data_IF_286064509306
#
_entry.id   IF_286064509306
#
_cell.length_a   1.000
_cell.length_b   1.000
_cell.length_c   1.000
_cell.angle_alpha   90.00
_cell.angle_beta   90.00
_cell.angle_gamma   90.00
#
_symmetry.space_group_name_H-M   'P 1'
#
loop_
_entity.id
_entity.type
_entity.pdbx_description
1 polymer ?
#
# COMPACT_ATOMS: atom_id res chain seq x y z
N UNK A 1 13.81 8.86 -8.61
CA UNK A 1 13.84 9.52 -7.72
C UNK A 1 14.95 8.52 -6.25
N UNK A 2 15.74 8.90 -5.74
CA UNK A 2 16.45 8.03 -4.67
C UNK A 2 15.58 8.64 -3.60
N UNK A 3 15.50 7.93 -2.60
CA UNK A 3 14.59 8.25 -1.14
C UNK A 3 15.86 8.72 -0.08
N UNK A 4 15.72 9.12 0.83
CA UNK A 4 16.29 9.75 1.67
C UNK A 4 16.78 8.42 2.48
N UNK A 5 18.25 8.28 2.76
CA UNK A 5 18.71 7.10 3.75
C UNK A 5 17.63 6.96 5.00
N UNK A 6 17.46 8.11 5.64
CA UNK A 6 16.29 7.68 6.93
C UNK A 6 15.23 7.19 6.82
N UNK A 7 14.82 7.31 5.37
CA UNK A 7 13.41 6.46 4.87
C UNK A 7 13.60 5.15 4.82
N UNK A 8 15.03 4.48 4.15
CA UNK A 8 15.40 3.56 4.43
C UNK A 8 15.42 2.64 5.06
N UNK A 9 15.57 3.10 6.49
CA UNK A 9 15.71 2.66 7.79
C UNK A 9 13.72 2.61 8.36
N UNK A 10 13.43 3.45 8.22
CA UNK A 10 11.87 3.45 8.35
C UNK A 10 11.45 2.31 7.76
N UNK A 11 11.44 2.21 6.20
CA UNK A 11 11.12 0.51 5.29
C UNK A 11 11.74 -0.52 5.86
N UNK A 12 12.69 -0.37 6.33
CA UNK A 12 13.58 -1.26 6.79
C UNK A 12 12.95 -1.82 7.76
N UNK A 13 12.32 -1.42 9.02
CA UNK A 13 12.52 -1.09 10.52
C UNK A 13 10.54 -1.90 10.45
N UNK A 14 9.63 -1.24 9.25
CA UNK A 14 8.50 -1.88 8.78
C UNK A 14 8.46 -2.77 8.50
N UNK A 15 9.87 -3.63 7.49
CA UNK A 15 10.21 -4.70 6.87
C UNK A 15 9.56 -5.91 7.98
N UNK A 16 10.58 -5.55 9.02
CA UNK A 16 10.95 -6.47 10.15
C UNK A 16 10.04 -6.69 11.27
N UNK A 17 9.46 -5.32 11.27
CA UNK A 17 7.71 -6.11 12.30
C UNK A 17 6.98 -6.45 11.91
N UNK A 18 6.60 -6.33 10.47
CA UNK A 18 5.50 -7.15 10.07
C UNK A 18 6.05 -8.68 9.40
N UNK A 19 7.12 -9.18 9.50
CA UNK A 19 7.85 -10.52 9.62
C UNK A 19 8.11 -10.22 7.27
N UNK A 20 8.42 -9.06 6.63
CA UNK A 20 8.82 -9.12 5.84
C UNK A 20 10.08 -8.95 5.59
N UNK A 21 11.14 -9.54 5.37
CA UNK A 21 12.49 -9.28 5.66
C UNK A 21 12.74 -8.66 4.30
N UNK A 22 13.95 -8.07 3.91
CA UNK A 22 14.77 -7.45 3.03
C UNK A 22 13.86 -6.19 2.15
N UNK A 23 12.95 -5.80 2.85
CA UNK A 23 12.38 -4.79 2.27
C UNK A 23 12.92 -3.51 2.35
N UNK A 24 13.27 -3.24 1.05
CA UNK A 24 14.05 -1.66 0.68
C UNK A 24 13.44 -0.74 -0.06
N UNK A 25 13.61 0.13 -0.50
CA UNK A 25 13.65 0.89 -1.35
C UNK A 25 14.60 0.83 -2.35
N UNK A 26 14.26 0.55 -3.57
CA UNK A 26 15.76 0.78 -4.71
C UNK A 26 16.32 2.02 -5.41
N UNK A 27 17.30 2.00 -6.39
CA UNK A 27 17.32 3.24 -6.75
C UNK A 27 16.55 4.21 -7.30
N UNK A 28 15.25 3.99 -7.77
CA UNK A 28 14.07 4.62 -8.35
C UNK A 28 12.90 4.60 -7.11
N UNK A 29 13.51 4.87 -5.96
CA UNK A 29 12.74 5.00 -4.91
C UNK A 29 11.36 3.82 -4.54
N UNK A 30 11.72 2.51 -4.98
CA UNK A 30 10.33 1.71 -5.34
C UNK A 30 10.61 0.85 -4.49
N UNK A 31 9.65 -0.27 -3.91
CA UNK A 31 9.70 -1.56 -3.61
C UNK A 31 8.39 -2.30 -3.97
N UNK A 32 8.55 -3.68 -4.34
CA UNK A 32 7.46 -4.12 -4.17
C UNK A 32 7.74 -5.62 -3.40
N UNK A 33 6.44 -6.12 -2.94
CA UNK A 33 6.46 -7.12 -2.58
C UNK A 33 5.18 -8.41 -3.02
N UNK A 34 5.32 -9.58 -3.17
CA UNK A 34 3.77 -9.91 -3.66
C UNK A 34 3.73 -11.20 -2.77
N UNK A 35 2.11 -11.46 -2.18
CA UNK A 35 2.09 -11.90 -1.49
C UNK A 35 1.23 -13.78 -2.24
N UNK A 36 1.28 -14.44 -1.37
CA UNK A 36 0.60 -16.22 -1.78
C UNK A 36 -0.66 -16.03 -2.53
N UNK A 37 -1.36 -14.97 -1.82
CA UNK A 37 -2.64 -14.85 -2.66
C UNK A 37 -2.68 -14.27 -3.98
N UNK A 38 -1.73 -13.83 -4.41
CA UNK A 38 -1.79 -12.60 -4.97
C UNK A 38 -2.11 -11.01 -5.40
N UNK A 39 -1.80 -10.93 -4.22
CA UNK A 39 -2.37 -9.42 -3.44
C UNK A 39 -0.74 -8.88 -3.48
N UNK A 40 -0.08 -7.73 -3.82
CA UNK A 40 0.98 -6.76 -3.79
C UNK A 40 0.77 -6.09 -3.13
N UNK A 41 1.52 -5.65 -2.37
CA UNK A 41 2.29 -4.16 -1.66
C UNK A 41 3.52 -3.50 -2.39
N UNK A 42 3.16 -2.28 -2.66
CA UNK A 42 4.12 -1.40 -3.98
C UNK A 42 4.25 -0.34 -2.61
N UNK A 43 5.67 -0.04 -2.33
CA UNK A 43 5.75 1.56 -2.26
C UNK A 43 6.69 2.27 -2.93
N UNK A 44 6.60 3.74 -2.82
CA UNK A 44 6.90 4.22 -3.97
C UNK A 44 7.52 5.57 -3.32
N UNK A 45 8.68 5.98 -3.67
CA UNK A 45 8.92 7.96 -2.82
C UNK A 45 9.09 7.91 -3.84
N UNK A 46 8.62 9.77 -4.66
CA UNK A 46 8.33 10.67 -5.77
C UNK A 46 8.14 11.65 -4.92
N UNK A 47 8.70 13.17 -5.50
CA UNK A 47 8.49 14.27 -5.29
C UNK A 47 7.76 14.42 -3.24
N UNK A 48 8.88 14.22 -2.80
CA UNK A 48 8.59 14.08 -1.10
C UNK A 48 7.08 13.20 -1.03
N UNK A 49 6.95 12.40 -1.12
CA UNK A 49 5.66 11.84 -0.83
C UNK A 49 6.24 10.07 -0.91
N UNK A 50 5.96 9.59 -0.13
CA UNK A 50 5.99 7.80 0.00
C UNK A 50 4.47 7.15 -0.21
N UNK A 51 4.25 6.71 -1.34
CA UNK A 51 3.02 5.89 -1.81
C UNK A 51 2.82 5.09 -1.12
N UNK A 52 2.29 4.26 -0.59
CA UNK A 52 1.80 2.88 0.00
C UNK A 52 0.80 2.56 -0.44
N UNK A 53 1.01 1.25 -1.44
CA UNK A 53 -0.24 1.05 -1.90
C UNK A 53 -0.09 -0.58 -2.56
N UNK A 54 -1.74 -1.47 -2.52
CA UNK A 54 -1.92 -2.61 -2.35
C UNK A 54 -2.43 -2.58 -3.38
N UNK A 55 -2.14 -4.42 -4.59
CA UNK A 55 -3.33 -4.29 -5.62
C UNK A 55 -3.76 -5.68 -5.24
N UNK A 56 -4.79 -5.79 -5.37
CA UNK A 56 -5.87 -7.03 -5.05
C UNK A 56 -6.46 -7.58 -6.53
N UNK A 57 -6.00 -8.76 -7.16
CA UNK A 57 -6.86 -9.53 -7.82
C UNK A 57 -8.03 -10.26 -7.23
N UNK A 58 -9.02 -9.97 -8.60
CA UNK A 58 -10.47 -10.07 -8.32
C UNK A 58 -11.33 -9.13 -7.40
N UNK A 59 -10.95 -7.76 -7.48
CA UNK A 59 -11.16 -6.54 -6.14
C UNK A 59 -12.59 -7.08 -7.18
N UNK A 60 -13.31 -6.50 -5.57
CA UNK A 60 -15.39 -6.20 -5.87
C UNK A 60 -14.49 -4.54 -6.46
N UNK A 61 -15.53 -4.61 -7.45
CA UNK A 61 -15.30 -2.70 -7.86
C UNK A 61 -16.40 -2.06 -7.05
N UNK A 62 -17.08 -2.30 -6.97
CA UNK A 62 -18.23 -1.25 -5.93
C UNK A 62 -17.61 -1.17 -4.28
N UNK A 63 -17.11 -2.03 -3.66
CA UNK A 63 -16.23 -2.29 -2.80
C UNK A 63 -15.30 -1.34 -2.53
N UNK A 64 -14.35 -1.00 -3.91
CA UNK A 64 -13.44 -0.95 -3.87
C UNK A 64 -13.67 0.34 -4.16
N UNK A 65 -14.61 1.13 -4.85
CA UNK A 65 -14.66 2.51 -4.74
C UNK A 65 -14.99 3.00 -3.77
N UNK A 66 -16.12 2.22 -3.31
CA UNK A 66 -16.83 3.31 -2.08
C UNK A 66 -15.27 3.16 -0.61
N UNK A 67 -14.09 2.71 -0.67
CA UNK A 67 -13.36 3.08 0.10
C UNK A 67 -12.22 4.60 -0.23
N UNK A 68 -12.98 5.09 -1.12
CA UNK A 68 -12.53 6.55 -1.72
C UNK A 68 -13.59 7.73 -1.71
N UNK A 69 -14.85 6.99 -1.24
CA UNK A 69 -15.47 7.95 -0.93
C UNK A 69 -15.88 8.94 0.18
N UNK A 70 -16.12 10.48 -0.23
CA UNK A 70 -16.03 11.40 0.43
C UNK A 70 -16.26 11.12 2.35
N UNK A 71 -17.61 10.20 2.20
CA UNK A 71 -18.18 9.73 3.23
C UNK A 71 -17.30 8.94 3.97
N UNK A 72 -16.25 7.81 3.54
CA UNK A 72 -15.52 6.66 3.83
C UNK A 72 -14.57 7.64 5.70
N UNK A 73 -14.39 6.78 6.16
CA UNK A 73 -13.82 7.20 7.57
C UNK A 73 -13.07 6.07 7.69
N UNK A 74 -11.56 6.08 7.28
CA UNK A 74 -10.51 5.86 7.84
C UNK A 74 -9.13 6.73 8.20
N UNK A 75 -8.89 5.98 9.15
CA UNK A 75 -7.47 6.76 9.97
C UNK A 75 -6.39 7.31 8.69
N UNK A 76 -6.91 6.98 7.72
CA UNK A 76 -6.12 7.46 6.30
C UNK A 76 -6.60 7.96 5.27
N UNK A 77 -6.50 8.74 4.29
CA UNK A 77 -7.25 9.09 2.61
C UNK A 77 -7.21 7.74 2.16
N UNK A 78 -7.52 7.05 1.48
CA UNK A 78 -7.98 5.98 0.25
C UNK A 78 -7.99 6.63 -1.08
N UNK A 79 -7.32 6.39 -1.64
CA UNK A 79 -7.24 6.09 -3.47
C UNK A 79 -7.38 4.82 -3.75
N UNK A 80 -8.58 5.17 -4.87
CA UNK A 80 -8.61 3.74 -5.80
C UNK A 80 -8.72 3.97 -7.12
N UNK A 81 -8.41 2.65 -7.63
CA UNK A 81 -8.02 2.55 -8.94
C UNK A 81 -8.18 0.77 -9.36
N UNK A 82 -8.09 1.21 -10.93
CA UNK A 82 -8.24 -0.59 -11.55
C UNK A 82 -7.23 -0.23 -12.53
N UNK A 83 -6.13 -1.65 -12.28
CA UNK A 83 -5.19 -1.34 -13.65
C UNK A 83 -5.99 -1.94 -14.45
N UNK A 84 -5.40 -1.16 -15.93
CA UNK A 84 -6.11 -1.49 -17.07
C UNK A 84 -6.53 -2.69 -17.97
N UNK A 85 -4.96 -3.13 -17.90
CA UNK A 85 -4.20 -4.61 -18.32
C UNK A 85 -5.11 -5.91 -17.82
N UNK A 86 -4.97 -5.97 -16.35
CA UNK A 86 -5.00 -7.46 -15.15
C UNK A 86 -6.38 -6.94 -15.02
N UNK A 87 -7.09 -5.72 -14.75
CA UNK A 87 -8.21 -5.65 -13.94
C UNK A 87 -8.28 -5.58 -12.41
N UNK A 88 -6.89 -5.28 -12.14
CA UNK A 88 -6.92 -5.66 -10.50
C UNK A 88 -7.07 -4.42 -10.02
N UNK A 89 -7.64 -4.23 -8.79
CA UNK A 89 -7.74 -3.10 -7.91
C UNK A 89 -6.82 -2.94 -7.00
N UNK A 90 -6.64 -1.31 -7.28
CA UNK A 90 -5.47 -0.50 -6.35
C UNK A 90 -6.06 0.17 -5.36
N UNK A 91 -5.88 -0.29 -3.84
CA UNK A 91 -5.28 1.10 -2.71
C UNK A 91 -4.43 1.61 -2.81
N UNK A 92 -4.32 2.82 -2.73
CA UNK A 92 -3.30 3.83 -2.12
C UNK A 92 -3.84 4.66 -0.88
N UNK A 93 -2.15 5.19 -0.11
CA UNK A 93 -2.22 6.01 0.99
C UNK A 93 -1.27 6.44 0.65
N UNK A 94 -1.08 7.77 0.72
CA UNK A 94 0.21 8.94 0.66
C UNK A 94 0.67 9.33 1.81
N UNK A 95 1.35 9.24 1.69
CA UNK A 95 1.84 10.17 3.06
C UNK A 95 3.59 10.71 2.62
N UNK A 96 3.38 11.96 2.77
CA UNK A 96 4.26 13.42 2.94
C UNK A 96 5.56 12.71 3.80
N UNK A 97 6.63 13.35 3.26
CA UNK A 97 7.74 13.03 3.48
C UNK A 97 8.23 13.05 5.08
N UNK A 98 7.86 13.94 5.85
CA UNK A 98 7.67 14.42 6.99
C UNK A 98 6.77 13.34 7.58
N UNK A 99 5.82 12.58 7.46
CA UNK A 99 5.22 11.55 8.33
C UNK A 99 5.53 10.20 7.83
N UNK A 100 6.54 10.39 7.35
CA UNK A 100 7.06 8.90 7.01
C UNK A 100 7.55 8.36 8.16
N UNK A 101 7.12 7.78 8.98
CA UNK A 101 7.84 7.00 10.11
C UNK A 101 6.73 5.48 10.64
N UNK A 102 7.55 4.89 11.32
CA UNK A 102 7.12 3.39 11.32
C UNK A 102 5.79 3.24 11.86
N UNK A 103 5.33 3.88 13.00
CA UNK A 103 3.95 3.58 13.15
C UNK A 103 2.73 4.08 11.71
N UNK A 104 3.15 5.18 11.45
CA UNK A 104 2.41 5.70 10.13
C UNK A 104 2.06 5.02 8.99
N UNK A 105 3.83 4.12 8.51
CA UNK A 105 3.83 3.29 7.91
C UNK A 105 3.12 1.95 8.09
N UNK A 106 3.28 1.24 9.12
CA UNK A 106 2.78 0.20 9.87
C UNK A 106 1.26 0.03 9.45
N UNK A 107 0.67 1.34 10.17
CA UNK A 107 -0.91 1.14 10.59
C UNK A 107 -1.65 2.26 8.83
N UNK A 108 -0.80 2.37 8.02
CA UNK A 108 -1.02 2.55 6.62
C UNK A 108 -1.11 1.32 6.04
N UNK A 109 -0.60 -0.03 6.14
CA UNK A 109 -0.35 -1.12 5.96
C UNK A 109 -1.56 -2.10 6.58
N UNK A 110 -1.43 -2.18 7.49
CA UNK A 110 -2.72 -2.83 8.20
C UNK A 110 -3.75 -2.29 7.69
N UNK A 111 -4.28 -1.39 7.00
CA UNK A 111 -5.70 -0.86 7.15
C UNK A 111 -5.08 -1.55 5.49
N UNK A 112 -4.93 -1.26 4.86
CA UNK A 112 -4.43 -1.25 3.18
C UNK A 112 -4.94 -3.38 3.47
N UNK A 113 -4.44 -3.81 4.29
CA UNK A 113 -4.15 -5.37 4.42
C UNK A 113 -5.47 -5.73 4.59
N UNK A 114 -6.51 -4.89 5.59
CA UNK A 114 -7.92 -5.31 6.50
C UNK A 114 -7.99 -4.85 5.22
N UNK A 115 -8.65 -3.79 4.49
CA UNK A 115 -9.51 -3.51 3.59
C UNK A 115 -9.33 -4.18 2.28
N UNK A 116 -7.80 -4.93 1.85
CA UNK A 116 -7.73 -5.79 0.87
C UNK A 116 -8.61 -6.99 1.33
N UNK A 117 -8.72 -7.65 2.13
CA UNK A 117 -9.39 -8.97 2.15
C UNK A 117 -10.95 -8.71 2.75
N UNK A 118 -11.51 -7.61 2.72
CA UNK A 118 -13.12 -7.12 2.85
C UNK A 118 -13.27 -6.76 1.34
N UNK A 119 -12.67 -6.67 0.43
CA UNK A 119 -12.87 -6.25 -1.17
C UNK A 119 -12.59 -7.09 -2.22
N UNK A 120 -11.90 -8.71 -1.81
CA UNK A 120 -10.60 -9.48 -2.35
C UNK A 120 -11.81 -10.51 -3.46
N UNK A 121 -13.19 -10.34 -3.24
CA UNK A 121 -14.04 -10.61 -3.49
C UNK A 121 -14.16 -12.49 -3.30
N UNK A 122 -14.81 -12.74 -4.25
CA UNK A 122 -14.84 -14.91 -4.44
C UNK A 122 -13.47 -15.23 -3.73
N UNK A 123 -12.26 -15.02 -4.22
CA UNK A 123 -11.39 -15.11 -3.61
C UNK A 123 -10.48 -15.34 -2.07
N UNK A 124 -11.61 -14.86 -1.30
CA UNK A 124 -11.46 -14.80 0.62
C UNK A 124 -12.67 -15.31 1.20
N UNK A 125 -13.61 -16.15 -0.35
CA UNK A 125 -14.76 -16.95 0.37
C UNK A 125 -14.18 -18.07 1.06
#
# INVERSE_FOLDING_TARGET
>A
MTAPVWMNAVIGDFGRAAGLNGLALNERGAAALKFADGTALRLEYADGTLVVAMTVPSADVRRLLALSHPRARYAFRIRTGLLPKTHEGVMAVRLAERDVTLPRVSGAFELLWRLAREIGGAAWA
#
